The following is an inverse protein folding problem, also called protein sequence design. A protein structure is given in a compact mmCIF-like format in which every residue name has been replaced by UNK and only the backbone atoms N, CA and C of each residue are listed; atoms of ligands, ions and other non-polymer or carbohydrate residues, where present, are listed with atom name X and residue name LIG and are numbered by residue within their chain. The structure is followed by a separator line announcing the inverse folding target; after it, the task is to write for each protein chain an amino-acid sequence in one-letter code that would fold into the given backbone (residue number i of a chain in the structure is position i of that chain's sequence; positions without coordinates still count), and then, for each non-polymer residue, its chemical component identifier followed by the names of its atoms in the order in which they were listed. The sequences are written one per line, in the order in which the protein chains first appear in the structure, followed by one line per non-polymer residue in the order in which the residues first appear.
data_IF_282126788031
#
_entry.id   IF_282126788031
#
_cell.length_a   1.000
_cell.length_b   1.000
_cell.length_c   1.000
_cell.angle_alpha   90.00
_cell.angle_beta   90.00
_cell.angle_gamma   90.00
#
_symmetry.space_group_name_H-M   'P 1'
#
loop_
_entity.id
_entity.type
_entity.pdbx_description
1 polymer ?
#
# COMPACT_ATOMS: atom_id res chain seq x y z
N UNK A 1 -71.52 -2.20 -23.14
CA UNK A 1 -71.41 -2.90 -22.16
C UNK A 1 -70.93 -4.29 -21.68
N UNK A 2 -69.56 -5.04 -21.97
CA UNK A 2 -68.59 -4.58 -21.02
C UNK A 2 -68.00 -4.78 -21.93
N UNK A 3 -66.58 -4.81 -21.30
CA UNK A 3 -65.35 -4.53 -22.47
C UNK A 3 -64.07 -5.17 -21.94
N UNK A 4 -63.47 -6.26 -23.00
CA UNK A 4 -62.19 -6.86 -22.97
C UNK A 4 -60.83 -6.54 -22.65
N UNK A 5 -60.66 -6.43 -21.18
CA UNK A 5 -59.22 -6.21 -20.79
C UNK A 5 -58.53 -7.73 -21.52
N UNK A 6 -57.85 -7.04 -22.17
CA UNK A 6 -56.22 -7.95 -22.78
C UNK A 6 -55.62 -7.59 -21.53
N UNK A 7 -54.80 -8.34 -20.80
CA UNK A 7 -53.10 -8.30 -20.14
C UNK A 7 -52.41 -8.88 -20.81
N UNK A 8 -51.56 -7.90 -21.22
CA UNK A 8 -49.84 -8.18 -21.69
C UNK A 8 -49.10 -8.05 -20.42
N UNK A 9 -48.22 -9.80 -20.67
CA UNK A 9 -47.22 -9.78 -19.75
C UNK A 9 -45.91 -8.35 -20.21
N UNK A 10 -45.55 -7.70 -18.53
CA UNK A 10 -44.75 -6.90 -18.82
C UNK A 10 -43.29 -7.76 -18.61
N UNK A 11 -42.52 -8.14 -19.36
CA UNK A 11 -40.92 -8.46 -19.88
C UNK A 11 -40.49 -6.98 -18.30
N UNK A 12 -40.08 -8.12 -17.35
CA UNK A 12 -38.76 -6.91 -16.29
C UNK A 12 -37.67 -7.61 -17.10
N UNK A 13 -36.88 -6.69 -17.65
CA UNK A 13 -35.52 -6.80 -17.89
C UNK A 13 -34.58 -6.58 -16.78
N UNK A 14 -34.38 -7.88 -16.13
CA UNK A 14 -33.15 -8.65 -14.75
C UNK A 14 -31.92 -7.50 -15.63
N UNK A 15 -31.64 -6.46 -15.43
CA UNK A 15 -30.35 -6.39 -15.40
C UNK A 15 -29.62 -6.77 -14.89
N UNK A 16 -28.81 -8.15 -15.24
CA UNK A 16 -27.82 -8.80 -14.70
C UNK A 16 -26.46 -8.20 -14.79
N UNK A 17 -25.64 -7.46 -13.96
CA UNK A 17 -24.81 -6.61 -13.67
C UNK A 17 -23.52 -8.35 -13.55
N UNK A 18 -23.40 -8.29 -14.90
CA UNK A 18 -22.25 -9.33 -14.71
C UNK A 18 -20.71 -8.50 -13.72
N UNK A 19 -20.54 -8.82 -12.79
CA UNK A 19 -19.33 -8.57 -12.25
C UNK A 19 -18.56 -9.30 -12.61
N UNK A 20 -17.58 -8.91 -13.48
CA UNK A 20 -16.32 -9.14 -14.38
C UNK A 20 -15.84 -10.49 -13.20
N UNK A 21 -15.70 -11.81 -14.03
CA UNK A 21 -14.92 -12.55 -13.20
C UNK A 21 -13.51 -12.17 -12.51
N UNK A 22 -12.88 -12.10 -11.29
CA UNK A 22 -12.38 -11.83 -9.99
C UNK A 22 -10.51 -12.85 -11.23
N UNK A 23 -9.66 -12.52 -11.33
CA UNK A 23 -8.61 -13.32 -11.60
C UNK A 23 -8.69 -14.12 -10.46
N UNK A 24 -8.38 -15.65 -10.58
CA UNK A 24 -8.19 -16.21 -9.99
C UNK A 24 -7.19 -16.23 -9.06
N UNK A 25 -7.14 -17.00 -7.19
CA UNK A 25 -5.95 -16.52 -6.40
C UNK A 25 -4.72 -16.69 -7.05
N UNK A 26 -4.41 -17.57 -7.78
CA UNK A 26 -2.99 -17.82 -8.28
C UNK A 26 -2.32 -16.64 -9.27
N UNK A 27 -3.13 -16.15 -10.17
CA UNK A 27 -2.32 -15.51 -11.16
C UNK A 27 -2.40 -13.61 -11.09
N UNK A 28 -0.65 -13.94 -10.86
CA UNK A 28 -0.44 -12.37 -10.72
C UNK A 28 -1.19 -11.28 -11.51
N UNK A 29 -1.50 -9.93 -11.15
CA UNK A 29 -1.74 -9.09 -11.70
C UNK A 29 -0.88 -8.54 -12.65
N UNK A 30 -0.95 -8.15 -13.69
CA UNK A 30 -0.12 -7.77 -14.84
C UNK A 30 0.53 -6.11 -14.70
N UNK A 31 1.66 -5.82 -14.80
CA UNK A 31 2.35 -4.35 -15.17
C UNK A 31 1.78 -3.73 -15.90
N UNK A 32 1.76 -2.32 -15.69
CA UNK A 32 1.33 -1.50 -16.73
C UNK A 32 2.65 -1.35 -17.68
N UNK A 33 3.77 -1.96 -17.86
CA UNK A 33 4.97 -1.53 -18.69
C UNK A 33 4.32 -1.22 -19.96
N UNK A 34 4.80 -0.46 -21.04
CA UNK A 34 4.43 -0.03 -22.33
C UNK A 34 4.79 -0.99 -23.29
N UNK A 35 3.58 -1.93 -23.71
CA UNK A 35 3.56 -2.38 -24.70
C UNK A 35 2.67 -3.90 -24.37
N UNK A 36 2.46 -4.54 -23.34
CA UNK A 36 1.84 -5.24 -22.89
C UNK A 36 1.23 -5.49 -21.35
N UNK A 37 -0.09 -4.58 -21.57
CA UNK A 37 -1.17 -4.52 -20.53
C UNK A 37 -2.30 -5.90 -21.29
N UNK A 38 -3.37 -6.14 -20.53
CA UNK A 38 -4.41 -6.80 -21.54
C UNK A 38 -5.14 -5.49 -21.68
N UNK A 39 -6.62 -5.38 -22.43
CA UNK A 39 -6.77 -4.78 -22.80
C UNK A 39 -7.69 -4.08 -21.88
N UNK A 40 -8.10 -4.71 -20.31
CA UNK A 40 -8.80 -3.85 -19.55
C UNK A 40 -7.60 -3.30 -18.86
N UNK A 41 -6.37 -3.69 -19.00
CA UNK A 41 -5.77 -2.82 -18.42
C UNK A 41 -4.96 -1.51 -18.84
N UNK A 42 -5.15 -1.93 -20.69
CA UNK A 42 -5.10 -0.72 -21.53
C UNK A 42 -5.98 0.27 -21.12
N UNK A 43 -7.24 0.13 -21.22
CA UNK A 43 -8.54 0.92 -21.11
C UNK A 43 -8.14 1.70 -19.59
N UNK A 44 -7.50 0.72 -18.46
CA UNK A 44 -7.92 1.60 -17.14
C UNK A 44 -6.85 2.48 -17.28
N UNK A 45 -5.40 2.47 -17.18
CA UNK A 45 -4.98 3.74 -17.70
C UNK A 45 -4.51 4.35 -19.00
N UNK A 46 -5.83 4.10 -20.01
CA UNK A 46 -5.73 5.46 -20.65
C UNK A 46 -6.24 6.55 -20.83
N UNK A 47 -5.36 7.40 -20.72
CA UNK A 47 -5.11 8.70 -20.67
C UNK A 47 -4.31 9.14 -19.28
N UNK A 48 -3.71 8.01 -18.93
CA UNK A 48 -2.93 8.35 -18.00
C UNK A 48 -1.60 8.61 -18.12
N UNK A 49 -0.38 9.47 -17.79
CA UNK A 49 0.86 9.49 -17.73
C UNK A 49 1.78 8.55 -16.29
N UNK A 50 2.68 8.23 -17.31
CA UNK A 50 3.61 7.61 -15.83
C UNK A 50 4.69 8.55 -15.46
N UNK A 51 4.20 9.71 -14.00
CA UNK A 51 5.06 9.80 -13.59
C UNK A 51 6.17 9.26 -12.53
N UNK A 52 6.06 7.69 -11.76
CA UNK A 52 6.96 6.71 -11.07
C UNK A 52 6.27 5.28 -11.56
N UNK A 53 7.49 4.68 -11.97
CA UNK A 53 6.63 3.26 -12.41
C UNK A 53 8.11 2.42 -12.10
N UNK A 54 7.76 0.82 -11.22
CA UNK A 54 8.86 -0.08 -11.33
C UNK A 54 8.38 -1.41 -11.30
N UNK A 55 8.45 -2.83 -12.14
CA UNK A 55 8.22 -3.52 -12.07
C UNK A 55 8.88 -4.40 -11.70
N UNK A 56 9.93 -3.93 -11.31
CA UNK A 56 11.65 -4.86 -10.60
C UNK A 56 12.34 -5.64 -11.73
N UNK A 57 12.11 -5.74 -12.69
CA UNK A 57 11.96 -6.49 -13.90
C UNK A 57 13.72 -6.25 -14.08
N UNK A 58 14.62 -6.42 -13.06
CA UNK A 58 16.09 -6.20 -13.14
C UNK A 58 17.02 -7.46 -13.01
N UNK A 59 18.24 -7.19 -13.66
CA UNK A 59 19.03 -8.42 -13.76
C UNK A 59 19.98 -8.24 -12.13
N UNK A 60 19.74 -7.30 -11.36
CA UNK A 60 20.17 -6.96 -9.97
C UNK A 60 19.31 -7.91 -8.93
N UNK A 61 20.15 -8.52 -7.85
CA UNK A 61 19.29 -8.98 -6.52
C UNK A 61 18.46 -7.67 -5.66
N UNK A 62 18.84 -6.54 -5.97
CA UNK A 62 18.30 -5.45 -5.41
C UNK A 62 17.80 -4.66 -6.26
N UNK A 63 17.27 -3.79 -5.10
CA UNK A 63 16.27 -2.42 -6.14
C UNK A 63 17.37 -1.90 -6.68
N UNK A 64 16.60 -0.78 -7.85
CA UNK A 64 17.45 -0.35 -8.66
C UNK A 64 17.72 1.62 -8.19
N UNK A 65 19.13 1.82 -7.66
CA UNK A 65 18.99 2.93 -6.56
C UNK A 65 18.79 3.92 -7.50
N UNK A 66 18.56 4.32 -8.25
CA UNK A 66 18.16 5.43 -9.32
C UNK A 66 16.42 5.47 -8.56
N UNK A 67 15.85 4.44 -7.90
CA UNK A 67 14.90 4.24 -7.85
C UNK A 67 14.70 4.66 -6.78
N UNK A 68 15.01 3.31 -5.68
CA UNK A 68 15.01 3.59 -4.33
C UNK A 68 16.16 3.87 -3.43
N UNK A 69 15.38 4.75 -2.53
CA UNK A 69 16.61 4.60 -1.21
C UNK A 69 16.34 3.61 0.08
N UNK A 70 17.14 3.30 0.79
CA UNK A 70 16.68 2.53 2.04
C UNK A 70 17.06 3.66 3.30
N UNK A 71 15.67 3.53 3.92
CA UNK A 71 15.85 3.63 5.38
C UNK A 71 16.57 3.17 6.51
N UNK A 72 17.66 2.88 6.91
CA UNK A 72 18.06 1.87 7.88
C UNK A 72 18.55 2.42 8.93
N UNK A 73 18.34 1.81 10.23
CA UNK A 73 18.22 1.41 11.32
C UNK A 73 16.96 1.84 12.29
N UNK A 74 16.60 2.18 13.50
CA UNK A 74 15.80 2.35 14.36
C UNK A 74 15.08 3.43 14.00
N UNK A 75 15.65 4.80 13.24
CA UNK A 75 15.61 5.95 13.16
C UNK A 75 15.92 6.97 11.70
N UNK A 76 15.39 7.88 11.17
CA UNK A 76 15.88 8.61 10.23
C UNK A 76 16.68 9.54 11.10
N UNK A 77 18.39 9.91 10.82
CA UNK A 77 18.81 11.00 10.92
C UNK A 77 18.21 12.04 12.33
N UNK A 78 18.14 12.19 13.31
CA UNK A 78 17.33 12.97 14.06
C UNK A 78 15.99 13.29 14.22
N UNK A 79 15.41 11.78 13.28
CA UNK A 79 13.94 11.85 13.47
C UNK A 79 13.74 11.09 14.89
N UNK A 80 12.43 10.69 15.01
CA UNK A 80 12.09 10.36 16.38
C UNK A 80 12.80 8.64 16.44
N UNK A 81 12.87 8.36 18.03
CA UNK A 81 13.47 7.11 18.34
C UNK A 81 12.35 5.70 17.61
N UNK A 82 12.71 4.88 17.51
CA UNK A 82 12.13 3.16 17.24
C UNK A 82 10.75 3.95 15.84
N UNK A 83 10.96 4.68 14.86
CA UNK A 83 10.24 5.09 14.06
C UNK A 83 9.32 5.93 14.31
N UNK A 84 9.47 6.39 15.86
CA UNK A 84 7.68 7.12 16.24
C UNK A 84 7.07 6.66 16.42
N UNK A 85 6.90 4.89 16.46
CA UNK A 85 6.02 4.27 17.08
C UNK A 85 5.52 3.54 17.57
N UNK A 86 7.55 3.00 18.50
CA UNK A 86 7.90 2.30 19.03
C UNK A 86 7.97 0.44 18.30
N UNK A 87 8.05 0.85 17.04
CA UNK A 87 8.69 -0.44 16.60
C UNK A 87 9.70 -1.15 17.19
N UNK A 88 10.33 -1.90 17.01
CA UNK A 88 11.84 -3.02 17.21
C UNK A 88 12.31 -3.65 16.38
N UNK A 89 12.14 -3.90 15.05
CA UNK A 89 13.21 -4.27 14.25
C UNK A 89 14.30 -2.97 13.75
N UNK A 90 15.43 -3.19 13.44
CA UNK A 90 16.60 -2.61 12.54
C UNK A 90 16.07 -2.66 11.26
N UNK A 91 15.82 -1.63 10.79
CA UNK A 91 15.81 -1.64 8.95
C UNK A 91 17.02 -1.74 8.46
N UNK A 92 16.96 -2.54 7.52
CA UNK A 92 18.32 -3.55 6.38
C UNK A 92 18.50 -3.12 5.24
N UNK A 93 19.86 -2.56 4.54
CA UNK A 93 19.82 -3.05 3.05
C UNK A 93 20.16 -4.09 2.97
N UNK A 94 19.73 -5.19 4.10
CA UNK A 94 20.51 -7.10 3.66
C UNK A 94 19.87 -7.40 2.61
N UNK A 95 20.92 -8.25 2.00
CA UNK A 95 19.74 -9.08 1.18
C UNK A 95 19.12 -10.42 2.08
N UNK A 96 18.75 -10.45 3.36
CA UNK A 96 18.18 -10.83 3.67
C UNK A 96 16.95 -10.18 4.89
N UNK A 97 16.42 -9.06 4.60
CA UNK A 97 15.19 -8.60 4.67
C UNK A 97 15.24 -8.13 3.49
N UNK A 98 15.88 -7.49 2.15
CA UNK A 98 15.46 -6.55 0.81
C UNK A 98 16.12 -7.35 -0.17
N UNK A 99 15.38 -8.10 -1.31
CA UNK A 99 16.02 -8.46 -2.50
C UNK A 99 14.69 -8.93 -3.24
N UNK A 100 15.42 -8.90 -4.72
CA UNK A 100 14.36 -9.20 -5.92
C UNK A 100 14.86 -10.69 -6.12
N UNK A 101 13.28 -11.50 -6.20
CA UNK A 101 13.46 -12.98 -6.79
C UNK A 101 13.66 -13.02 -8.13
N UNK A 102 13.62 -13.83 -9.10
CA UNK A 102 13.55 -13.88 -9.96
C UNK A 102 12.60 -15.77 -10.30
N UNK A 103 11.52 -15.57 -11.29
CA UNK A 103 11.24 -16.91 -11.11
C UNK A 103 10.36 -17.23 -12.67
N UNK A 104 10.51 -18.43 -13.63
CA UNK A 104 9.94 -18.36 -14.62
C UNK A 104 8.26 -17.92 -14.54
N UNK A 105 8.44 -17.79 -15.49
CA UNK A 105 6.63 -17.20 -16.32
C UNK A 105 5.97 -18.50 -16.20
N UNK A 106 6.21 -19.47 -16.74
CA UNK A 106 5.48 -20.57 -17.15
C UNK A 106 5.53 -21.77 -16.02
N UNK A 107 6.23 -21.47 -15.00
CA UNK A 107 6.32 -22.14 -13.33
C UNK A 107 5.29 -21.55 -12.16
N UNK A 108 4.76 -20.17 -12.85
CA UNK A 108 3.97 -19.29 -11.84
C UNK A 108 2.88 -19.30 -12.84
N UNK A 109 2.26 -19.63 -13.28
CA UNK A 109 1.08 -19.86 -14.10
C UNK A 109 0.73 -18.35 -14.83
N UNK A 110 1.31 -17.74 -14.54
CA UNK A 110 1.01 -16.05 -15.23
C UNK A 110 1.00 -16.61 -16.78
N UNK A 111 -0.35 -15.54 -17.01
CA UNK A 111 -0.97 -16.49 -18.21
C UNK A 111 0.03 -16.80 -19.54
N UNK A 112 -0.54 -18.09 -20.52
CA UNK A 112 0.34 -17.86 -21.82
C UNK A 112 0.22 -17.07 -22.75
N UNK A 113 0.32 -16.01 -22.64
CA UNK A 113 0.59 -14.74 -23.43
C UNK A 113 2.21 -14.75 -23.68
N UNK A 114 1.84 -14.36 -25.20
CA UNK A 114 3.50 -14.15 -25.70
C UNK A 114 4.14 -13.21 -25.31
N UNK A 115 4.55 -13.49 -23.95
CA UNK A 115 6.14 -12.43 -23.68
C UNK A 115 6.75 -12.47 -23.77
N UNK A 116 7.89 -11.69 -24.99
CA UNK A 116 9.05 -12.00 -24.61
C UNK A 116 9.99 -11.94 -23.74
N UNK A 117 9.66 -11.54 -22.18
CA UNK A 117 10.34 -12.14 -21.29
C UNK A 117 9.91 -13.73 -20.54
N UNK A 118 10.92 -14.50 -20.87
CA UNK A 118 10.55 -15.64 -20.39
C UNK A 118 10.44 -15.92 -18.36
N UNK A 119 10.82 -14.44 -17.92
CA UNK A 119 11.18 -14.42 -16.07
C UNK A 119 10.33 -13.39 -15.89
N UNK A 120 9.43 -13.19 -14.38
CA UNK A 120 8.80 -12.54 -13.89
C UNK A 120 9.96 -12.59 -12.52
N UNK A 121 10.27 -11.08 -12.18
CA UNK A 121 11.06 -10.60 -10.64
C UNK A 121 9.78 -9.94 -9.80
N UNK A 122 10.29 -9.97 -8.58
CA UNK A 122 9.57 -9.73 -7.25
C UNK A 122 10.49 -9.00 -6.84
N UNK A 123 10.60 -7.67 -6.13
CA UNK A 123 10.91 -7.39 -4.78
C UNK A 123 9.89 -8.25 -3.38
N UNK A 124 11.20 -8.33 -2.64
CA UNK A 124 10.30 -9.11 -1.29
C UNK A 124 11.14 -8.01 -0.39
N UNK A 125 10.65 -7.63 0.84
CA UNK A 125 10.39 -7.12 2.10
C UNK A 125 10.53 -8.20 3.32
N UNK A 126 11.48 -8.91 3.92
CA UNK A 126 11.05 -9.73 4.84
C UNK A 126 11.72 -9.58 6.32
N UNK A 127 10.61 -9.61 7.31
CA UNK A 127 11.18 -9.17 8.54
C UNK A 127 12.15 -10.51 9.17
N UNK A 128 12.94 -10.47 9.66
CA UNK A 128 13.82 -11.70 9.96
C UNK A 128 14.02 -11.33 11.39
N UNK A 129 14.04 -12.97 12.55
CA UNK A 129 14.27 -12.49 13.93
C UNK A 129 15.72 -13.37 13.89
N UNK A 130 16.41 -12.80 14.75
CA UNK A 130 17.46 -13.38 14.85
C UNK A 130 17.53 -14.76 16.62
N UNK A 131 18.09 -15.31 16.15
CA UNK A 131 18.55 -16.45 16.80
C UNK A 131 19.00 -16.49 17.84
N UNK A 132 19.72 -15.65 18.07
CA UNK A 132 20.81 -15.59 19.07
C UNK A 132 20.42 -14.46 20.63
N UNK A 133 19.48 -14.33 20.31
CA UNK A 133 18.68 -14.08 22.23
C UNK A 133 18.95 -14.89 23.33
N UNK A 134 20.00 -15.38 23.90
CA UNK A 134 20.31 -16.44 25.02
C UNK A 134 19.59 -15.88 26.41
N UNK A 135 18.84 -14.61 26.60
CA UNK A 135 18.16 -14.33 27.43
C UNK A 135 17.19 -13.43 27.52
N UNK A 136 16.07 -14.60 27.79
CA UNK A 136 14.27 -14.62 27.46
C UNK A 136 13.80 -13.71 28.67
N UNK A 137 14.61 -13.57 29.08
CA UNK A 137 13.64 -12.84 30.43
C UNK A 137 13.77 -11.27 30.81
N UNK A 138 14.85 -10.52 29.93
CA UNK A 138 14.43 -9.45 29.65
C UNK A 138 15.06 -8.60 28.34
N UNK A 139 14.85 -9.17 27.40
CA UNK A 139 15.00 -9.50 25.82
C UNK A 139 13.40 -9.75 25.00
N UNK A 140 12.70 -8.22 25.07
CA UNK A 140 11.38 -8.37 24.17
C UNK A 140 12.03 -9.55 22.51
N UNK A 141 11.52 -10.81 23.17
CA UNK A 141 11.36 -11.38 21.65
C UNK A 141 12.49 -11.40 20.29
N UNK A 142 13.85 -11.47 21.01
CA UNK A 142 14.77 -11.54 20.07
C UNK A 142 15.22 -10.03 19.06
N UNK A 143 16.22 -10.12 18.39
CA UNK A 143 16.40 -8.73 17.63
C UNK A 143 15.74 -8.73 16.28
N UNK A 144 15.11 -8.16 15.81
CA UNK A 144 14.49 -7.96 14.60
C UNK A 144 15.02 -7.30 13.85
N UNK A 145 15.28 -7.37 12.60
CA UNK A 145 15.25 -6.54 11.52
C UNK A 145 14.36 -7.07 10.16
N UNK A 146 14.63 -5.76 9.61
CA UNK A 146 13.60 -5.88 8.11
C UNK A 146 13.93 -4.85 7.07
N UNK A 147 12.91 -4.02 6.05
CA UNK A 147 13.86 -3.44 5.31
C UNK A 147 12.20 -2.45 5.25
N UNK A 148 12.90 -0.62 5.02
CA UNK A 148 12.17 0.46 4.64
C UNK A 148 12.66 0.66 3.45
N UNK A 149 11.94 1.00 1.88
CA UNK A 149 12.43 1.68 1.14
C UNK A 149 11.48 3.09 0.76
N UNK A 150 12.35 3.82 0.38
CA UNK A 150 11.07 4.88 -0.16
C UNK A 150 11.65 5.44 -1.57
N UNK A 151 11.36 6.02 -2.43
CA UNK A 151 11.32 6.25 -3.83
C UNK A 151 12.38 7.39 -3.71
N UNK A 152 13.14 7.36 -4.89
CA UNK A 152 14.27 8.40 -4.42
C UNK A 152 14.39 9.66 -4.77
N UNK A 153 14.57 10.65 -4.06
CA UNK A 153 14.22 12.38 -4.27
C UNK A 153 13.66 12.86 -5.23
N UNK A 154 14.84 11.74 -6.69
CA UNK A 154 14.47 12.60 -7.99
C UNK A 154 12.72 12.02 -8.45
N UNK A 155 12.33 11.19 -7.54
CA UNK A 155 10.93 10.94 -8.01
C UNK A 155 10.10 11.40 -7.05
N UNK A 156 10.07 12.96 -6.81
CA UNK A 156 8.82 13.47 -6.12
C UNK A 156 7.40 13.67 -7.56
N UNK A 157 6.04 13.39 -6.42
CA UNK A 157 5.20 13.56 -7.48
C UNK A 157 4.15 14.60 -7.05
N UNK A 158 3.51 14.86 -7.62
CA UNK A 158 2.39 15.62 -6.99
C UNK A 158 1.09 15.51 -8.05
N UNK A 159 -0.43 16.01 -7.37
CA UNK A 159 -1.30 16.05 -8.24
C UNK A 159 -1.61 16.93 -9.00
N UNK A 160 -1.67 16.97 -10.17
CA UNK A 160 -1.75 18.12 -11.19
C UNK A 160 -3.17 18.87 -10.97
N UNK A 161 -3.15 20.59 -11.12
CA UNK A 161 -4.54 20.68 -10.95
C UNK A 161 -5.66 20.47 -11.57
N UNK A 162 -6.73 20.31 -11.02
CA UNK A 162 -7.98 20.05 -11.64
C UNK A 162 -7.78 18.73 -12.66
N UNK A 163 -6.46 17.90 -12.58
CA UNK A 163 -6.60 16.40 -12.71
C UNK A 163 -7.06 15.41 -11.59
N UNK A 164 -6.03 14.53 -11.80
CA UNK A 164 -5.63 13.38 -11.27
C UNK A 164 -4.71 12.91 -10.56
N UNK A 165 -4.36 12.32 -9.54
CA UNK A 165 -2.66 11.10 -9.73
C UNK A 165 -3.27 9.82 -9.04
N UNK A 166 -2.68 9.21 -9.16
CA UNK A 166 -3.31 7.89 -8.76
C UNK A 166 -1.95 6.95 -8.41
N UNK A 167 -1.57 6.49 -6.45
CA UNK A 167 -0.39 5.73 -6.41
C UNK A 167 -1.06 4.43 -6.50
N UNK A 168 -0.28 3.11 -6.65
CA UNK A 168 -0.68 1.96 -6.33
C UNK A 168 0.41 1.06 -6.80
N UNK A 169 0.22 -0.27 -6.30
CA UNK A 169 1.20 -1.02 -5.56
C UNK A 169 0.24 -2.63 -5.96
N UNK A 170 1.01 -3.20 -6.86
CA UNK A 170 0.60 -4.89 -6.67
C UNK A 170 1.42 -5.79 -5.69
N UNK A 171 1.17 -6.32 -4.66
CA UNK A 171 1.71 -6.89 -3.81
C UNK A 171 1.03 -8.63 -3.21
N UNK A 172 2.17 -9.47 -2.54
CA UNK A 172 1.32 -10.31 -1.90
C UNK A 172 2.18 -10.49 -0.33
N UNK A 173 0.95 -10.42 0.63
CA UNK A 173 1.72 -11.01 1.75
C UNK A 173 1.72 -12.24 2.08
N UNK A 174 3.11 -12.79 2.64
CA UNK A 174 3.47 -13.93 2.95
C UNK A 174 2.25 -15.14 3.40
N UNK A 175 2.47 -16.23 3.57
CA UNK A 175 1.28 -17.96 3.54
C UNK A 175 1.61 -17.95 5.48
N UNK A 176 2.28 -17.14 6.19
CA UNK A 176 2.72 -18.20 7.35
C UNK A 176 0.78 -17.58 8.22
N UNK A 177 1.08 -18.42 9.17
CA UNK A 177 -0.49 -18.39 10.18
C UNK A 177 -0.33 -17.42 10.86
N UNK A 178 -1.79 -16.82 10.23
CA UNK A 178 -2.29 -15.29 11.34
C UNK A 178 -1.63 -15.35 12.83
N UNK A 179 -1.83 -17.05 13.22
CA UNK A 179 -1.77 -17.09 14.87
C UNK A 179 -0.19 -16.75 15.15
N UNK A 180 0.55 -16.78 14.27
CA UNK A 180 2.37 -16.74 14.37
C UNK A 180 2.52 -14.95 13.72
N UNK A 181 1.33 -14.34 13.61
CA UNK A 181 2.00 -12.68 12.76
C UNK A 181 1.73 -11.45 14.04
N UNK A 182 1.79 -11.84 15.17
CA UNK A 182 1.19 -10.85 15.93
C UNK A 182 2.30 -9.86 16.08
N UNK A 183 2.34 -8.72 15.68
CA UNK A 183 3.20 -7.85 15.53
C UNK A 183 4.07 -7.51 14.06
N UNK A 184 3.41 -8.20 13.50
CA UNK A 184 3.89 -7.97 11.78
C UNK A 184 2.87 -7.08 11.56
N UNK A 185 3.86 -6.20 10.62
CA UNK A 185 2.63 -4.55 10.32
C UNK A 185 3.55 -4.08 8.47
N UNK A 186 2.90 -5.05 7.70
CA UNK A 186 3.18 -4.33 6.44
C UNK A 186 2.59 -3.37 5.63
N UNK A 187 3.45 -2.64 5.32
CA UNK A 187 3.16 -0.85 4.89
C UNK A 187 2.95 -0.59 3.23
N UNK A 188 1.98 -0.40 2.60
CA UNK A 188 2.56 0.96 1.61
C UNK A 188 1.58 2.02 1.69
N UNK A 189 2.25 3.01 1.31
CA UNK A 189 2.27 4.48 1.79
C UNK A 189 2.87 5.93 1.08
N UNK A 190 2.16 6.67 1.50
CA UNK A 190 3.11 8.19 0.91
C UNK A 190 2.94 9.27 2.41
N UNK A 191 4.13 9.93 2.42
CA UNK A 191 3.84 11.27 2.68
C UNK A 191 4.83 12.01 2.30
N UNK A 192 4.04 13.72 2.52
CA UNK A 192 4.90 14.39 2.07
C UNK A 192 6.44 15.13 1.94
N UNK A 193 7.51 15.31 0.79
CA UNK A 193 8.59 15.45 0.68
C UNK A 193 9.53 16.50 1.48
N UNK A 194 8.49 17.31 2.07
CA UNK A 194 9.16 18.44 3.16
C UNK A 194 9.42 17.65 4.35
N UNK A 195 9.12 16.28 4.70
CA UNK A 195 9.11 15.31 5.80
C UNK A 195 10.85 15.24 5.57
N UNK A 196 11.73 14.85 4.26
CA UNK A 196 13.02 14.62 4.29
C UNK A 196 13.48 15.86 4.61
N UNK A 197 14.73 15.51 5.88
CA UNK A 197 15.88 16.12 6.47
C UNK A 197 15.47 16.71 7.27
N UNK A 198 13.86 16.92 7.74
CA UNK A 198 13.06 17.86 8.76
C UNK A 198 13.23 16.49 9.92
N UNK A 199 12.34 15.64 9.90
CA UNK A 199 12.12 14.09 9.86
C UNK A 199 11.07 14.94 11.58
N UNK A 200 10.56 15.99 11.62
CA UNK A 200 10.24 16.37 13.41
C UNK A 200 8.91 17.02 12.92
N UNK A 201 8.25 17.37 11.50
CA UNK A 201 6.89 18.15 11.36
C UNK A 201 5.82 17.16 10.57
N UNK A 202 5.99 16.01 10.84
CA UNK A 202 4.51 15.29 11.31
C UNK A 202 3.76 15.37 12.05
N UNK A 203 2.46 15.65 12.12
CA UNK A 203 1.66 15.41 10.97
C UNK A 203 1.51 16.12 9.83
N UNK A 204 1.93 17.38 9.83
CA UNK A 204 1.65 18.84 9.36
C UNK A 204 2.01 18.58 7.99
N UNK A 205 3.02 17.82 7.73
CA UNK A 205 3.15 17.57 6.07
C UNK A 205 2.25 16.79 5.22
N UNK A 206 1.64 15.84 5.88
CA UNK A 206 0.49 14.87 4.98
C UNK A 206 1.26 13.46 4.90
N UNK A 207 0.46 12.58 5.15
CA UNK A 207 0.69 11.17 5.33
C UNK A 207 -0.72 10.50 4.54
N UNK A 208 -0.14 9.92 3.52
CA UNK A 208 -1.48 8.67 3.14
C UNK A 208 -1.07 7.04 3.20
N UNK A 209 -1.69 6.40 4.27
CA UNK A 209 -1.49 5.05 4.09
C UNK A 209 -2.69 4.25 3.46
N UNK A 210 -2.14 4.20 2.38
CA UNK A 210 -2.90 3.47 1.07
C UNK A 210 -3.08 2.32 1.31
N UNK A 211 -2.24 1.32 2.15
CA UNK A 211 -2.75 -0.02 2.68
C UNK A 211 -1.69 -0.42 4.03
N UNK A 212 -2.09 -0.81 5.17
CA UNK A 212 -1.56 -1.39 6.29
C UNK A 212 -2.48 -2.26 6.19
N UNK A 213 -2.08 -3.56 6.84
CA UNK A 213 -2.10 -4.62 8.06
C UNK A 213 -1.86 -4.58 8.70
N UNK A 214 -2.31 -5.56 9.85
CA UNK A 214 -1.37 -5.97 11.14
C UNK A 214 -1.64 -7.17 11.69
N UNK A 215 -0.83 -7.60 12.67
CA UNK A 215 -0.88 -8.65 13.84
C UNK A 215 -1.72 -10.26 12.64
N UNK A 216 -1.62 -10.43 11.46
CA UNK A 216 -1.85 -11.18 10.85
C UNK A 216 -3.68 -11.12 10.49
N UNK A 217 -4.35 -9.94 10.72
CA UNK A 217 -5.61 -9.65 10.43
C UNK A 217 -5.92 -9.86 8.95
N UNK A 218 -7.07 -10.22 9.05
CA UNK A 218 -7.96 -9.88 7.38
C UNK A 218 -8.10 -8.92 6.92
N UNK A 219 -8.22 -7.48 8.06
CA UNK A 219 -8.60 -6.57 8.50
C UNK A 219 -7.65 -5.48 7.55
N UNK A 220 -7.63 -4.45 6.56
CA UNK A 220 -6.80 -3.48 5.77
C UNK A 220 -7.39 -2.21 6.82
N UNK A 221 -6.42 -1.13 6.88
CA UNK A 221 -6.38 -0.04 6.84
C UNK A 221 -6.06 0.97 6.24
N UNK A 222 -7.00 1.82 6.24
CA UNK A 222 -7.12 3.10 5.01
C UNK A 222 -6.68 4.29 5.99
N UNK A 223 -5.98 5.31 5.57
CA UNK A 223 -5.77 6.14 6.25
C UNK A 223 -4.97 7.48 6.06
N UNK A 224 -5.36 8.89 6.65
CA UNK A 224 -4.51 10.21 6.77
C UNK A 224 -4.35 10.52 7.41
N UNK A 225 -2.91 10.87 8.01
CA UNK A 225 -2.58 11.62 9.06
C UNK A 225 -1.94 12.73 8.60
N UNK A 226 -2.75 14.06 8.91
CA UNK A 226 -2.72 15.84 8.84
C UNK A 226 -2.94 16.86 9.74
N UNK A 227 -2.29 17.95 10.12
CA UNK A 227 -2.65 19.06 10.80
C UNK A 227 -1.56 18.46 12.23
N UNK A 228 -2.28 18.72 13.51
CA UNK A 228 -1.78 18.80 14.59
C UNK A 228 -2.00 17.50 15.18
N UNK A 229 -0.44 16.82 15.84
CA UNK A 229 -0.25 15.64 16.98
C UNK A 229 -0.43 16.16 17.98
N UNK A 230 -1.34 15.93 19.42
CA UNK A 230 -2.75 15.05 19.25
C UNK A 230 -3.76 15.49 18.76
N UNK A 231 -4.67 15.28 18.27
CA UNK A 231 -5.89 15.71 17.69
C UNK A 231 -5.94 16.28 16.42
N UNK A 232 -6.55 17.35 16.39
CA UNK A 232 -6.48 18.08 14.89
C UNK A 232 -7.24 17.80 14.39
N UNK A 233 -7.52 18.23 12.86
CA UNK A 233 -8.53 17.74 11.85
C UNK A 233 -8.46 16.61 11.60
N UNK A 234 -7.47 15.64 12.10
CA UNK A 234 -7.00 14.14 11.16
C UNK A 234 -7.45 13.40 12.85
N UNK A 235 -7.51 13.54 13.93
CA UNK A 235 -7.56 13.04 15.16
C UNK A 235 -6.46 12.57 15.30
N UNK A 236 -5.40 12.87 15.48
CA UNK A 236 -4.25 12.32 15.74
C UNK A 236 -3.80 12.01 16.94
N UNK A 237 -3.03 10.45 17.30
CA UNK A 237 -2.75 10.40 16.28
C UNK A 237 -3.33 8.46 15.67
N UNK A 238 -4.53 8.57 15.88
CA UNK A 238 -5.39 7.27 15.20
C UNK A 238 -5.70 8.17 13.69
N UNK A 239 -5.43 9.36 12.88
CA UNK A 239 -5.90 9.45 11.89
C UNK A 239 -7.48 9.27 11.30
N UNK A 240 -7.54 9.70 10.21
CA UNK A 240 -8.80 9.63 9.67
C UNK A 240 -9.09 8.33 8.84
N UNK A 241 -9.48 7.09 9.42
CA UNK A 241 -9.42 6.08 9.20
C UNK A 241 -10.28 5.06 8.56
N UNK A 242 -10.47 4.04 7.87
CA UNK A 242 -11.41 3.27 7.32
C UNK A 242 -10.75 1.64 7.38
N UNK A 243 -11.20 1.07 8.54
CA UNK A 243 -11.23 -0.23 8.25
C UNK A 243 -11.69 -1.25 7.55
N UNK A 244 -11.70 -2.42 6.69
CA UNK A 244 -11.89 -2.97 5.96
C UNK A 244 -11.96 -4.23 5.91
N UNK A 245 -12.60 -4.77 5.99
CA UNK A 245 -12.69 -6.76 5.76
C UNK A 245 -12.60 -7.44 4.89
N UNK A 246 -11.38 -7.87 4.49
CA UNK A 246 -11.13 -8.07 3.32
C UNK A 246 -11.62 -9.68 3.03
N UNK A 247 -11.78 -10.43 4.37
CA UNK A 247 -11.72 -11.64 4.42
C UNK A 247 -10.76 -12.59 4.75
N UNK A 248 -9.98 -12.07 3.62
CA UNK A 248 -8.47 -12.85 3.40
C UNK A 248 -7.60 -11.82 2.41
N UNK A 249 -6.36 -11.40 3.55
CA UNK A 249 -5.41 -10.73 2.71
C UNK A 249 -4.12 -11.56 2.27
N UNK A 250 -3.93 -12.50 3.18
CA UNK A 250 -2.27 -13.48 2.93
C UNK A 250 -2.71 -14.20 1.73
N UNK A 251 -1.12 -14.57 1.40
CA UNK A 251 -1.16 -15.39 0.33
C UNK A 251 -2.21 -15.41 -1.22
N UNK A 252 -2.68 -13.71 -1.17
CA UNK A 252 -3.31 -13.36 -2.40
C UNK A 252 -2.71 -12.10 -2.93
N UNK A 253 -2.60 -12.24 -4.41
CA UNK A 253 -2.34 -10.93 -5.05
C UNK A 253 -3.58 -9.86 -4.88
N UNK A 254 -3.00 -8.33 -4.65
CA UNK A 254 -4.11 -7.55 -4.10
C UNK A 254 -2.99 -6.05 -4.85
N UNK A 255 -4.20 -5.55 -5.74
CA UNK A 255 -3.60 -4.22 -6.49
C UNK A 255 -4.48 -3.33 -5.48
N UNK A 256 -4.06 -2.48 -4.55
CA UNK A 256 -3.84 -1.31 -4.13
C UNK A 256 -3.64 0.28 -4.51
N UNK A 257 -4.88 1.19 -4.15
CA UNK A 257 -4.03 1.95 -4.86
C UNK A 257 -5.34 3.30 -4.22
N UNK A 258 -4.68 4.50 -4.01
CA UNK A 258 -5.24 5.42 -3.96
C UNK A 258 -5.42 6.75 -5.05
N UNK A 259 -5.81 7.19 -5.25
CA UNK A 259 -6.17 8.52 -5.93
C UNK A 259 -6.73 9.46 -5.73
N UNK A 260 -5.89 10.76 -5.88
CA UNK A 260 -5.76 11.90 -5.21
C UNK A 260 -6.84 12.39 -6.78
N UNK A 261 -8.19 13.10 -6.36
CA UNK A 261 -8.84 13.81 -7.60
C UNK A 261 -9.19 15.12 -7.30
N UNK A 262 -8.17 15.66 -7.93
CA UNK A 262 -8.61 17.32 -8.24
C UNK A 262 -9.88 18.07 -9.43
N UNK A 263 -10.31 16.81 -10.17
CA UNK A 263 -10.80 17.23 -11.31
C UNK A 263 -12.28 17.44 -10.73
N UNK A 264 -12.94 17.51 -9.39
CA UNK A 264 -14.31 17.66 -9.25
C UNK A 264 -14.41 19.14 -8.81
N UNK A 265 -15.39 19.36 -9.62
CA UNK A 265 -16.52 20.86 -9.74
C UNK A 265 -16.80 21.02 -7.86
N UNK A 266 -16.35 22.53 -7.88
CA UNK A 266 -17.12 23.22 -6.27
C UNK A 266 -15.77 22.99 -5.16
N UNK A 267 -14.49 23.46 -5.95
CA UNK A 267 -13.02 23.61 -5.31
C UNK A 267 -12.82 22.50 -4.15
N UNK A 268 -11.54 22.78 -3.07
CA UNK A 268 -11.09 22.16 -2.49
C UNK A 268 -11.72 21.16 -1.95
N UNK A 269 -12.72 21.04 -1.24
CA UNK A 269 -13.48 21.00 -0.28
C UNK A 269 -14.45 19.49 -1.30
N UNK A 270 -14.28 19.43 -2.32
CA UNK A 270 -15.21 18.40 -3.12
C UNK A 270 -13.66 17.65 -3.77
N UNK A 271 -12.90 17.80 -4.10
CA UNK A 271 -11.34 16.79 -4.30
C UNK A 271 -11.71 15.92 -3.27
N UNK A 272 -10.90 14.78 -3.62
CA UNK A 272 -11.10 13.62 -2.50
C UNK A 272 -9.99 12.60 -3.02
N UNK A 273 -9.40 11.71 -2.14
CA UNK A 273 -8.85 10.72 -2.01
C UNK A 273 -9.68 9.26 -1.88
N UNK A 274 -9.54 8.38 -2.56
CA UNK A 274 -10.16 7.59 -3.06
C UNK A 274 -9.44 6.18 -3.38
N UNK A 275 -9.57 5.34 -2.31
CA UNK A 275 -9.01 4.03 -2.20
C UNK A 275 -9.85 3.25 -2.61
N UNK A 276 -8.89 2.11 -3.40
CA UNK A 276 -9.66 0.82 -4.03
C UNK A 276 -8.12 -0.05 -3.39
N UNK A 277 -9.18 -1.67 -3.51
CA UNK A 277 -8.88 -3.12 -3.47
C UNK A 277 -9.24 -3.63 -5.03
N UNK A 278 -8.49 -4.44 -5.47
CA UNK A 278 -8.78 -4.89 -6.82
C UNK A 278 -9.82 -4.21 -7.45
N UNK A 279 -9.65 -2.70 -7.66
CA UNK A 279 -9.99 -2.02 -8.56
C UNK A 279 -11.51 -1.12 -8.26
N UNK A 280 -12.60 -2.43 -7.00
CA UNK A 280 -13.28 -1.86 -5.90
C UNK A 280 -13.18 -1.02 -4.58
N UNK A 281 -13.78 0.44 -5.13
CA UNK A 281 -13.65 1.44 -3.75
C UNK A 281 -14.27 0.85 -2.57
N UNK A 282 -13.10 1.05 -1.82
CA UNK A 282 -13.20 0.71 -0.12
C UNK A 282 -13.11 1.55 0.93
N UNK A 283 -12.62 3.38 0.10
CA UNK A 283 -12.37 4.11 0.99
C UNK A 283 -12.53 5.48 0.28
N UNK A 284 -13.33 6.53 0.62
CA UNK A 284 -13.39 7.61 0.14
C UNK A 284 -13.12 8.95 1.26
N UNK A 285 -12.74 9.99 1.04
CA UNK A 285 -12.24 11.03 1.73
C UNK A 285 -12.75 12.32 1.14
N UNK A 286 -13.05 13.17 1.83
CA UNK A 286 -13.28 14.88 0.68
C UNK A 286 -12.48 15.58 1.40
N UNK A 287 -11.96 16.30 0.71
CA UNK A 287 -11.10 17.95 1.57
C UNK A 287 -12.44 18.08 2.44
N UNK A 288 -13.61 18.43 1.89
CA UNK A 288 -15.20 18.59 3.04
C UNK A 288 -14.94 17.95 4.19
N UNK A 289 -14.88 16.63 3.99
CA UNK A 289 -14.36 15.73 5.75
C UNK A 289 -13.14 15.97 6.12
N UNK A 290 -11.98 16.31 5.42
CA UNK A 290 -11.16 16.89 6.29
C UNK A 290 -11.11 18.16 7.17
N UNK A 291 -11.95 18.49 6.08
CA UNK A 291 -12.24 20.27 7.14
C UNK A 291 -11.28 21.32 7.07
N UNK A 292 -10.36 21.09 6.98
CA UNK A 292 -9.25 22.17 7.21
C UNK A 292 -8.30 22.60 5.73
N UNK A 293 -8.15 23.42 5.37
CA UNK A 293 -7.73 23.73 4.10
C UNK A 293 -6.51 23.24 4.10
N UNK A 294 -5.11 23.68 4.93
CA UNK A 294 -3.98 23.36 4.58
C UNK A 294 -3.62 21.90 5.29
N UNK A 295 -4.40 21.17 5.68
CA UNK A 295 -4.62 19.87 5.95
C UNK A 295 -4.33 19.00 4.69
N UNK A 296 -5.88 19.72 3.87
CA UNK A 296 -5.98 19.32 2.79
C UNK A 296 -4.98 19.52 1.77
N UNK A 297 -4.33 20.49 1.53
CA UNK A 297 -3.19 20.92 0.90
C UNK A 297 -2.08 19.80 0.80
N UNK A 298 -1.61 19.63 2.08
CA UNK A 298 -0.44 18.57 2.95
C UNK A 298 -1.31 17.59 2.22
N UNK A 299 -2.34 16.67 2.32
CA UNK A 299 -2.06 15.16 1.27
C UNK A 299 -2.57 15.56 -0.03
N UNK A 300 -3.42 16.78 0.00
CA UNK A 300 -3.74 16.69 -1.92
C UNK A 300 -3.30 17.16 -3.24
N UNK A 301 -2.32 18.71 -2.33
CA UNK A 301 -1.55 19.45 -3.21
C UNK A 301 -0.26 19.64 -3.30
N UNK A 302 0.23 18.71 -2.13
CA UNK A 302 1.91 19.27 -2.23
C UNK A 302 2.36 17.83 -2.82
N UNK A 303 3.93 17.67 -2.80
CA UNK A 303 4.50 16.90 -3.35
C UNK A 303 4.48 15.27 -2.59
N UNK A 304 4.45 14.49 -3.40
CA UNK A 304 5.23 13.11 -2.10
C UNK A 304 5.76 12.17 -2.51
N UNK A 305 6.56 11.55 -1.40
CA UNK A 305 7.09 10.12 -1.97
C UNK A 305 6.21 9.06 -2.00
N UNK A 306 6.60 7.83 -2.33
CA UNK A 306 6.04 6.38 -1.41
C UNK A 306 7.04 5.25 -0.49
N UNK A 307 6.50 4.92 -0.04
CA UNK A 307 6.98 4.10 0.82
C UNK A 307 6.42 2.61 0.92
N UNK A 308 7.74 1.84 0.95
CA UNK A 308 7.15 0.26 1.27
C UNK A 308 7.89 -0.19 2.39
N UNK A 309 7.33 -1.09 3.23
CA UNK A 309 7.83 -1.89 4.46
C UNK A 309 7.34 -2.81 5.36
N UNK A 310 7.49 -3.24 5.86
CA UNK A 310 7.25 -4.33 7.15
C UNK A 310 7.87 -3.96 8.45
N UNK A 311 6.98 -3.53 8.88
CA UNK A 311 7.62 -3.09 10.26
C UNK A 311 7.15 -4.38 11.61
N UNK A 312 7.88 -4.66 12.57
CA UNK A 312 7.19 -5.28 13.54
C UNK A 312 7.16 -4.75 15.26
N UNK A 313 6.26 -5.20 15.39
CA UNK A 313 5.94 -4.20 16.89
C UNK A 313 5.01 -3.47 16.59
N UNK A 314 4.84 -2.34 17.45
CA UNK A 314 4.51 -0.63 17.83
C UNK A 314 3.32 -0.85 18.44
N UNK A 315 2.88 0.58 18.15
CA UNK A 315 2.11 1.26 18.83
C UNK A 315 0.40 0.36 18.31
N UNK A 316 0.71 0.43 16.79
CA UNK A 316 -0.55 -0.18 16.25
C UNK A 316 -1.15 -1.67 16.40
N UNK A 317 0.04 -2.27 16.06
CA UNK A 317 0.07 -3.75 16.55
C UNK A 317 -0.65 -4.38 18.05
N UNK A 318 -0.22 -3.49 19.05
CA UNK A 318 -0.03 -3.59 20.05
C UNK A 318 -1.61 -3.40 20.54
N UNK A 319 -2.33 -1.89 19.86
CA UNK A 319 -3.58 -1.44 20.59
C UNK A 319 -4.38 -2.61 20.02
N UNK A 320 -4.17 -2.84 18.61
CA UNK A 320 -5.24 -3.93 18.08
C UNK A 320 -5.05 -5.21 18.70
N UNK A 321 -4.10 -5.57 19.71
CA UNK A 321 -3.90 -7.28 19.61
C UNK A 321 -4.34 -6.83 21.44
N UNK A 322 -4.32 -5.92 21.93
CA UNK A 322 -4.25 -5.43 23.51
C UNK A 322 -3.20 -6.19 24.38
N UNK A 323 -1.88 -6.04 23.45
CA UNK A 323 -0.88 -6.82 24.18
C UNK A 323 0.06 -6.36 23.68
N UNK A 324 1.51 -6.02 24.41
CA UNK A 324 2.52 -6.12 23.74
C UNK A 324 3.11 -7.47 22.46
N UNK A 325 3.68 -6.78 21.55
CA UNK A 325 3.75 -7.54 20.00
C UNK A 325 5.34 -7.04 19.84
N UNK A 326 6.35 -7.78 19.03
CA UNK A 326 5.57 -9.17 19.05
C UNK A 326 5.82 -10.04 20.03
N UNK A 327 5.43 -11.17 19.93
CA UNK A 327 5.40 -12.27 21.01
C UNK A 327 6.69 -13.57 21.06
N UNK A 328 6.92 -14.12 21.47
CA UNK A 328 7.78 -15.37 21.69
C UNK A 328 7.02 -16.40 20.30
N UNK A 329 5.50 -16.26 19.61
CA UNK A 329 5.38 -17.07 18.71
C UNK A 329 5.30 -16.37 17.44
N UNK A 330 5.70 -15.00 17.36
CA UNK A 330 5.94 -14.23 16.15
C UNK A 330 6.88 -15.15 15.40
N UNK A 331 6.80 -15.38 14.31
CA UNK A 331 7.84 -15.90 12.99
C UNK A 331 8.29 -14.40 12.40
N UNK A 332 9.18 -14.87 12.21
CA UNK A 332 9.69 -14.10 10.78
C UNK A 332 10.18 -14.86 9.27
N UNK A 333 10.93 -14.14 8.36
CA UNK A 333 10.85 -15.05 6.98
C UNK A 333 9.82 -14.55 6.18
N UNK A 334 9.88 -15.32 5.08
CA UNK A 334 9.19 -14.56 3.86
C UNK A 334 7.72 -15.07 3.79
N UNK A 335 7.36 -15.86 4.54
CA UNK A 335 5.98 -16.31 5.34
C UNK A 335 5.54 -14.99 5.89
N UNK A 336 6.37 -13.70 6.39
CA UNK A 336 5.79 -13.11 7.54
C UNK A 336 6.03 -11.58 6.80
N UNK A 337 6.79 -11.80 5.40
CA UNK A 337 7.11 -10.71 4.44
C UNK A 337 5.78 -10.32 3.55
N UNK A 338 6.36 -8.94 2.40
CA UNK A 338 5.65 -8.45 1.90
C UNK A 338 6.60 -8.62 0.36
N UNK A 339 5.66 -9.57 -0.96
CA UNK A 339 6.21 -9.52 -2.00
C UNK A 339 5.64 -8.48 -2.79
N UNK A 340 6.10 -7.96 -3.69
CA UNK A 340 5.63 -6.83 -4.66
C UNK A 340 6.44 -6.91 -6.23
N UNK A 341 5.09 -7.18 -6.75
CA UNK A 341 5.04 -7.15 -8.55
C UNK A 341 5.65 -5.76 -8.73
N UNK A 342 4.67 -4.66 -8.87
CA UNK A 342 5.08 -2.97 -9.28
C UNK A 342 4.38 -2.46 -8.11
N UNK A 343 4.79 -0.88 -8.30
CA UNK A 343 4.66 -0.01 -7.81
C UNK A 343 4.64 1.15 -8.89
N UNK A 344 3.97 1.79 -9.02
CA UNK A 344 3.37 2.51 -9.52
C UNK A 344 2.31 4.13 -9.54
N UNK A 345 3.05 5.31 -10.26
CA UNK A 345 2.23 6.71 -9.85
C UNK A 345 1.91 7.20 -11.47
N UNK A 346 0.55 7.31 -11.18
CA UNK A 346 0.34 8.11 -12.36
C UNK A 346 -0.48 9.08 -12.14
N UNK A 347 -0.45 10.18 -13.32
CA UNK A 347 -1.21 11.10 -13.50
C UNK A 347 -1.84 11.60 -14.62
N UNK A 348 -3.07 12.03 -14.63
CA UNK A 348 -3.93 12.72 -15.42
C UNK A 348 -4.32 14.24 -15.41
N UNK A 349 -4.18 14.59 -16.75
CA UNK A 349 -4.61 16.63 -16.39
C UNK A 349 -5.95 16.46 -17.19
N UNK A 350 -6.17 17.36 -16.74
CA UNK A 350 -8.03 17.73 -16.95
C UNK A 350 -8.96 17.12 -18.51
#
# INVERSE_FOLDING_TARGET
MHSLNILTPLAILATLSFAAPYPAPDTVPRSPSSSFASDEAKDLYRGWNIAFYDDFNTTSSSPDPDKWVFSTGTSYPGGPANWGNGEVQEYTSSPSNVYISRHNKKTMQVDNSASLSSSISFLNIVPERSSSASDMSTASAGSWTSARLETNPSYSFTCPPSGQLRMEACFRLGDASANTQLGIWPAFWALGTAFRGNYTNWPAVGEIDIFEAVNGHATSMHTVHCGTNPGGPCNEPNGLSKHVDNGALRNSWLVVSVTIDRSRSGGWQNEALVWRINGTEVYSLTGGDVGDMAAWAALAHSDHFLLLNVAVGGALPNALAATQTPVAATEGGPGSGMQVSYVGVFTRDS
#
